data_IF_861201490965
#
_entry.id   IF_861201490965
#
_cell.length_a   1.000
_cell.length_b   1.000
_cell.length_c   1.000
_cell.angle_alpha   90.00
_cell.angle_beta   90.00
_cell.angle_gamma   90.00
#
_symmetry.space_group_name_H-M   'P 1'
#
loop_
_entity.id
_entity.type
_entity.pdbx_description
1 polymer ?
#
# COMPACT_ATOMS: atom_id res chain seq x y z
N UNK A 1 -7.23 24.21 21.44
CA UNK A 1 -8.14 22.37 21.20
C UNK A 1 -6.58 21.64 21.32
N UNK A 2 -6.83 20.56 21.70
CA UNK A 2 -5.39 19.63 22.15
C UNK A 2 -5.28 19.09 20.66
N UNK A 3 -4.48 18.58 20.03
CA UNK A 3 -4.30 18.40 18.80
C UNK A 3 -4.98 16.91 19.12
N UNK A 4 -5.82 16.96 18.10
CA UNK A 4 -6.62 15.14 17.66
C UNK A 4 -5.58 14.37 17.65
N UNK A 5 -5.83 13.00 17.87
CA UNK A 5 -5.27 11.70 18.07
C UNK A 5 -5.27 11.29 16.68
N UNK A 6 -3.97 11.41 16.14
CA UNK A 6 -3.76 10.74 14.50
C UNK A 6 -4.71 8.98 14.30
N UNK A 7 -5.57 9.49 13.16
CA UNK A 7 -6.45 8.05 12.35
C UNK A 7 -5.14 7.43 11.49
N UNK A 8 -5.02 6.27 11.56
CA UNK A 8 -4.37 5.98 9.90
C UNK A 8 -5.18 5.87 8.90
N UNK A 9 -4.39 6.36 7.52
CA UNK A 9 -4.42 6.18 6.59
C UNK A 9 -5.56 5.10 6.18
N UNK A 10 -6.08 5.14 5.49
CA UNK A 10 -6.94 4.30 4.60
C UNK A 10 -6.43 3.72 3.37
N UNK A 11 -6.61 2.77 3.13
CA UNK A 11 -6.61 1.62 1.75
C UNK A 11 -7.38 0.21 2.09
N UNK A 12 -8.26 0.69 0.56
CA UNK A 12 -8.73 -0.52 0.93
C UNK A 12 -8.63 -2.13 0.75
N UNK A 13 -8.92 -3.23 1.20
CA UNK A 13 -8.89 -4.68 1.04
C UNK A 13 -7.93 -5.16 -0.96
N UNK A 14 -6.76 -5.40 -0.77
CA UNK A 14 -5.81 -5.85 -2.15
C UNK A 14 -6.51 -7.18 -2.49
N UNK A 15 -6.74 -7.58 -3.30
CA UNK A 15 -7.36 -8.66 -3.66
C UNK A 15 -6.20 -9.77 -4.02
N UNK A 16 -6.34 -10.97 -3.94
CA UNK A 16 -5.41 -11.62 -4.31
C UNK A 16 -5.08 -11.84 -6.07
N UNK A 17 -3.83 -11.93 -6.70
CA UNK A 17 -3.36 -11.71 -8.19
C UNK A 17 -2.73 -13.20 -8.67
N UNK A 18 -3.54 -13.82 -9.65
CA UNK A 18 -3.35 -15.05 -10.30
C UNK A 18 -2.40 -14.83 -11.80
N UNK A 19 -1.03 -15.12 -11.93
CA UNK A 19 -1.14 -15.02 -13.43
C UNK A 19 -0.43 -16.51 -14.22
N UNK A 20 -0.95 -16.60 -15.52
CA UNK A 20 -0.52 -17.81 -16.29
C UNK A 20 1.19 -17.75 -16.34
N UNK A 21 2.14 -18.96 -16.24
CA UNK A 21 3.62 -19.06 -16.85
C UNK A 21 3.31 -17.82 -17.83
N UNK A 22 4.41 -16.83 -17.87
CA UNK A 22 4.74 -15.92 -19.11
C UNK A 22 3.56 -14.95 -19.31
N UNK A 23 3.06 -14.42 -18.50
CA UNK A 23 2.53 -13.41 -18.24
C UNK A 23 3.14 -12.41 -18.08
N UNK A 24 3.04 -11.33 -18.79
CA UNK A 24 3.51 -10.08 -18.68
C UNK A 24 3.82 -9.35 -17.37
N UNK A 25 4.21 -7.97 -16.93
CA UNK A 25 4.05 -6.96 -15.94
C UNK A 25 2.60 -6.88 -15.51
N UNK A 26 2.47 -7.27 -14.10
CA UNK A 26 1.06 -7.52 -13.75
C UNK A 26 0.79 -5.81 -12.92
N UNK A 27 -0.58 -5.39 -13.02
CA UNK A 27 -0.91 -3.92 -12.45
C UNK A 27 -2.15 -4.66 -11.49
N UNK A 28 -1.85 -3.97 -10.24
CA UNK A 28 -2.56 -3.67 -8.93
C UNK A 28 -2.67 -2.85 -8.72
N UNK A 29 -4.33 -2.13 -8.87
CA UNK A 29 -5.06 -0.86 -8.44
C UNK A 29 -4.78 -0.46 -6.95
N UNK A 30 -4.68 0.37 -6.58
CA UNK A 30 -4.81 0.86 -4.76
C UNK A 30 -5.74 1.90 -4.74
N UNK A 31 -6.94 1.27 -4.24
CA UNK A 31 -8.25 2.16 -4.50
C UNK A 31 -8.35 2.28 -2.80
N UNK A 32 -9.24 3.44 -2.51
CA UNK A 32 -9.92 3.87 -1.16
C UNK A 32 -8.31 4.68 -0.64
N UNK A 33 -7.43 5.06 -1.35
CA UNK A 33 -6.37 6.17 -0.31
C UNK A 33 -7.00 6.96 0.32
N UNK A 34 -6.94 7.12 1.20
CA UNK A 34 -7.49 8.20 1.83
C UNK A 34 -6.64 9.05 3.03
N UNK A 35 -6.10 10.53 3.62
CA UNK A 35 -5.04 10.31 4.58
C UNK A 35 -5.49 10.15 5.94
N UNK A 36 -6.82 10.22 6.02
CA UNK A 36 -7.76 9.45 7.43
C UNK A 36 -9.39 10.37 7.48
N UNK A 37 -9.91 10.85 8.52
CA UNK A 37 -11.19 10.97 9.26
C UNK A 37 -10.99 12.76 8.60
N UNK A 38 -11.93 12.82 7.90
CA UNK A 38 -12.43 14.29 7.64
C UNK A 38 -12.13 15.55 8.97
N UNK A 39 -12.20 15.04 9.92
CA UNK A 39 -12.20 15.72 11.31
C UNK A 39 -10.16 16.03 11.58
N UNK A 40 -9.12 15.45 10.89
CA UNK A 40 -7.70 15.54 10.55
C UNK A 40 -7.49 16.34 9.33
N UNK A 41 -8.03 17.83 9.58
CA UNK A 41 -7.96 18.34 7.78
C UNK A 41 -6.55 18.72 8.05
N UNK A 42 -6.16 18.86 6.39
CA UNK A 42 -4.52 19.22 6.24
C UNK A 42 -3.90 17.80 6.47
N UNK A 43 -4.24 16.52 6.63
CA UNK A 43 -3.44 15.42 6.47
C UNK A 43 -3.32 14.92 4.58
N UNK A 44 -2.36 14.75 4.62
CA UNK A 44 -2.21 13.57 2.77
C UNK A 44 -1.19 12.08 3.22
N UNK A 45 -1.71 11.54 2.49
CA UNK A 45 -0.46 10.19 2.27
C UNK A 45 0.63 10.69 1.62
N UNK A 46 1.36 10.51 2.46
CA UNK A 46 3.11 10.87 1.82
C UNK A 46 3.99 10.30 1.50
N UNK A 47 3.98 8.67 2.05
CA UNK A 47 4.88 7.41 1.40
C UNK A 47 3.59 6.19 1.33
N UNK A 48 4.02 5.60 0.13
CA UNK A 48 3.68 4.22 -0.09
C UNK A 48 4.67 3.85 -0.42
N UNK A 49 4.40 1.93 0.14
CA UNK A 49 5.50 0.98 0.15
C UNK A 49 5.09 -0.20 -0.41
N UNK A 50 6.21 -0.95 -1.13
CA UNK A 50 5.57 -2.14 -1.63
C UNK A 50 6.88 -3.25 -1.52
N UNK A 51 6.50 -4.41 -0.61
CA UNK A 51 7.62 -5.16 -0.03
C UNK A 51 7.20 -6.26 -0.76
N UNK A 52 8.37 -7.48 -1.03
CA UNK A 52 7.87 -8.91 -1.32
C UNK A 52 8.89 -9.67 -0.43
N UNK A 53 7.70 -10.61 -0.05
CA UNK A 53 8.56 -12.14 1.35
C UNK A 53 9.36 -12.94 0.21
N UNK A 54 8.93 -13.05 -0.89
CA UNK A 54 10.43 -14.21 -1.83
C UNK A 54 10.31 -13.70 -3.51
N UNK A 55 11.68 -14.36 -3.55
CA UNK A 55 12.07 -13.97 -5.35
C UNK A 55 11.09 -14.44 -6.18
N UNK A 56 10.21 -15.27 -6.27
CA UNK A 56 9.41 -15.69 -7.35
C UNK A 56 8.75 -14.34 -8.02
N UNK A 57 8.68 -12.93 -7.26
CA UNK A 57 8.72 -11.89 -8.10
C UNK A 57 9.61 -10.84 -8.03
N UNK A 58 10.11 -10.58 -9.06
CA UNK A 58 11.56 -9.72 -9.40
C UNK A 58 11.63 -8.63 -8.76
N UNK A 59 10.15 -8.16 -9.24
CA UNK A 59 10.29 -6.00 -8.40
C UNK A 59 9.12 -6.06 -8.02
N UNK A 60 9.02 -4.97 -7.45
CA UNK A 60 7.55 -4.47 -7.53
C UNK A 60 7.87 -2.69 -7.53
N UNK A 61 7.30 -2.17 -8.15
CA UNK A 61 6.78 -0.71 -8.21
C UNK A 61 5.78 -0.16 -7.88
N UNK A 62 5.85 0.76 -6.70
CA UNK A 62 5.08 1.65 -6.54
C UNK A 62 4.65 2.94 -7.86
N UNK A 63 3.28 3.33 -8.48
CA UNK A 63 3.03 4.34 -8.90
C UNK A 63 1.84 5.01 -8.60
N UNK A 64 2.72 5.85 -7.85
CA UNK A 64 1.63 7.09 -6.82
C UNK A 64 0.82 7.94 -7.55
N UNK A 65 1.03 8.58 -9.08
CA UNK A 65 0.63 9.53 -9.52
C UNK A 65 -0.67 8.11 -10.30
N UNK A 66 -0.43 7.14 -10.88
CA UNK A 66 -1.85 6.45 -11.00
C UNK A 66 -2.69 5.09 -10.02
N UNK A 67 -1.63 5.35 -8.68
CA UNK A 67 -2.27 4.52 -7.67
C UNK A 67 -2.18 2.87 -8.10
N UNK A 68 -0.69 2.69 -8.89
CA UNK A 68 -1.05 1.13 -9.12
C UNK A 68 0.07 0.59 -8.62
N UNK A 69 0.25 -0.53 -8.34
CA UNK A 69 1.55 -1.13 -7.98
C UNK A 69 2.02 -2.28 -9.71
N UNK A 70 3.08 -2.10 -9.93
CA UNK A 70 3.61 -3.03 -10.57
C UNK A 70 4.40 -3.96 -10.18
N UNK A 71 4.35 -5.38 -10.58
CA UNK A 71 4.64 -6.51 -10.08
C UNK A 71 5.19 -7.46 -11.13
N UNK A 72 6.83 -7.48 -11.42
CA UNK A 72 7.22 -8.16 -12.89
C UNK A 72 7.31 -10.06 -11.97
N UNK A 73 6.56 -10.99 -12.26
CA UNK A 73 7.07 -11.85 -12.39
C UNK A 73 8.41 -12.76 -12.62
N UNK A 74 8.86 -13.30 -11.84
CA UNK A 74 10.36 -14.03 -12.12
C UNK A 74 10.16 -15.44 -12.34
N UNK A 75 9.74 -16.16 -11.72
CA UNK A 75 8.99 -17.72 -11.37
C UNK A 75 7.84 -18.31 -11.16
N UNK A 76 6.66 -19.28 -11.30
CA UNK A 76 6.04 -19.80 -11.33
C UNK A 76 6.20 -19.97 -9.46
N UNK A 77 4.89 -19.38 -8.52
CA UNK A 77 5.16 -19.26 -7.08
C UNK A 77 4.05 -18.62 -6.73
N UNK A 78 4.27 -18.49 -5.32
CA UNK A 78 3.10 -17.67 -5.00
C UNK A 78 4.23 -16.71 -3.45
N UNK A 79 3.82 -15.47 -4.25
CA UNK A 79 4.77 -14.61 -3.00
C UNK A 79 3.79 -13.50 -2.50
N UNK A 80 3.62 -13.25 -1.19
CA UNK A 80 2.99 -12.36 -0.74
C UNK A 80 3.41 -10.81 -0.85
N UNK A 81 2.66 -10.28 -1.46
CA UNK A 81 3.46 -8.32 -1.47
C UNK A 81 2.57 -7.30 -0.59
N UNK A 82 2.78 -6.58 0.36
CA UNK A 82 3.11 -6.44 1.68
C UNK A 82 2.79 -4.53 1.02
N UNK A 83 1.81 -4.03 0.81
CA UNK A 83 1.83 -2.41 1.14
C UNK A 83 1.55 -1.77 2.20
N UNK A 84 2.57 -0.80 2.02
CA UNK A 84 2.06 0.36 3.40
C UNK A 84 2.10 2.22 2.98
N UNK A 85 1.23 2.16 3.65
CA UNK A 85 0.64 3.77 3.37
C UNK A 85 1.08 4.48 4.59
N UNK A 86 1.90 5.67 4.58
CA UNK A 86 1.80 6.28 5.91
C UNK A 86 1.33 8.03 5.31
N UNK A 87 0.76 8.70 6.43
CA UNK A 87 0.50 9.83 6.07
C UNK A 87 1.42 10.57 6.64
N UNK A 88 1.11 12.34 6.58
CA UNK A 88 2.52 13.19 7.40
C UNK A 88 2.35 13.52 8.67
N UNK A 89 0.81 13.03 9.20
CA UNK A 89 0.70 13.12 10.78
C UNK A 89 1.79 12.73 11.78
N UNK A 90 2.20 13.21 13.25
CA UNK A 90 3.12 12.03 13.96
C UNK A 90 1.89 11.58 14.54
N UNK A 91 2.85 10.04 14.67
CA UNK A 91 2.17 8.76 15.42
C UNK A 91 2.05 9.37 17.08
N UNK A 92 2.39 10.52 17.48
CA UNK A 92 2.21 10.62 18.75
C UNK A 92 1.38 10.55 19.91
N UNK A 93 0.99 10.37 21.29
CA UNK A 93 -0.04 10.40 21.59
C UNK A 93 -0.89 8.70 21.86
N UNK A 94 -0.21 8.06 21.48
CA UNK A 94 -1.02 6.53 20.66
C UNK A 94 -1.60 6.75 19.49
N UNK A 95 -1.26 7.95 18.69
CA UNK A 95 -2.04 7.79 17.36
C UNK A 95 -1.57 6.66 15.92
N UNK A 96 -1.79 6.64 15.35
CA UNK A 96 -1.19 5.70 14.26
C UNK A 96 -1.24 6.14 12.52
N UNK A 97 0.18 6.53 12.22
CA UNK A 97 0.17 7.00 10.81
C UNK A 97 0.52 6.30 9.84
N UNK A 98 0.27 5.13 9.83
CA UNK A 98 0.13 3.93 8.70
C UNK A 98 -0.78 2.93 8.72
N UNK A 99 -1.14 2.53 7.74
CA UNK A 99 -2.09 1.02 7.06
C UNK A 99 -1.42 0.26 6.38
N UNK A 100 -1.69 -1.03 6.60
CA UNK A 100 -0.48 -2.28 5.93
C UNK A 100 -1.56 -3.03 5.40
N UNK A 101 -1.41 -3.35 4.55
CA UNK A 101 -2.26 -4.43 3.42
C UNK A 101 -1.43 -5.93 2.94
N UNK A 102 -2.29 -6.86 2.34
CA UNK A 102 -0.92 -7.91 1.81
C UNK A 102 -2.10 -8.51 0.97
N UNK A 103 -1.44 -8.97 0.05
CA UNK A 103 -1.88 -9.69 -0.98
C UNK A 103 -1.08 -10.66 -1.18
N UNK A 104 -1.75 -12.12 -2.18
CA UNK A 104 -0.86 -13.06 -2.92
C UNK A 104 -0.71 -12.99 -4.12
#
# INVERSE_FOLDING_TARGET
MPPSRNAPPRLDPLANVGQPANAGTLFVKLDGIESGPASELSQFVDVITADLSDPTVADVVVDTTSNTLQLSPRQPGATTVTVRLRDNAPADKGGRNATTRSFT
#
